data_IF_228145081683
#
_entry.id   IF_228145081683
#
_cell.length_a   1.000
_cell.length_b   1.000
_cell.length_c   1.000
_cell.angle_alpha   90.00
_cell.angle_beta   90.00
_cell.angle_gamma   90.00
#
_symmetry.space_group_name_H-M   'P 1'
#
loop_
_entity.id
_entity.type
_entity.pdbx_description
1 polymer ?
#
# COMPACT_ATOMS: atom_id res chain seq x y z
N UNK A 1 1.62 19.78 -9.22
CA UNK A 1 0.51 19.11 -8.30
C UNK A 1 0.14 19.16 -7.07
N UNK A 2 0.33 20.53 -6.74
CA UNK A 2 -0.85 20.86 -5.50
C UNK A 2 -1.62 21.80 -5.89
N UNK A 3 -2.57 21.56 -4.97
CA UNK A 3 -4.07 22.34 -5.43
C UNK A 3 -3.63 23.33 -5.67
N UNK A 4 -4.56 24.33 -6.10
CA UNK A 4 -4.46 25.45 -6.07
C UNK A 4 -5.01 26.30 -4.72
N UNK A 5 -3.96 26.64 -3.81
CA UNK A 5 -4.87 27.42 -2.34
C UNK A 5 -6.42 28.18 -2.30
N UNK A 6 -6.79 28.41 -3.40
CA UNK A 6 -8.30 28.99 -3.70
C UNK A 6 -9.11 27.64 -4.35
N UNK A 7 -9.20 26.28 -4.27
CA UNK A 7 -9.66 25.22 -4.36
C UNK A 7 -9.62 24.35 -2.82
N UNK A 8 -9.32 24.85 -1.73
CA UNK A 8 -8.95 24.16 -0.61
C UNK A 8 -9.55 24.98 0.56
N UNK A 9 -11.46 25.20 0.24
CA UNK A 9 -12.11 25.74 0.93
C UNK A 9 -11.86 25.71 2.39
N UNK A 10 -12.26 26.58 3.40
CA UNK A 10 -12.29 26.64 5.07
C UNK A 10 -13.26 26.42 5.42
N UNK A 11 -13.46 24.63 5.62
CA UNK A 11 -15.08 24.88 5.92
C UNK A 11 -15.22 24.08 7.23
N UNK A 12 -13.72 24.11 8.01
CA UNK A 12 -14.15 23.15 9.07
C UNK A 12 -13.44 24.22 10.21
N UNK A 13 -13.92 24.11 11.73
CA UNK A 13 -14.70 22.25 11.64
C UNK A 13 -16.07 22.36 11.65
N UNK A 14 -16.72 21.15 11.65
CA UNK A 14 -18.42 20.83 11.47
C UNK A 14 -18.70 20.37 13.29
N UNK A 15 -19.78 20.11 13.31
CA UNK A 15 -20.40 19.21 14.07
C UNK A 15 -19.69 17.72 14.16
N UNK A 16 -19.29 17.50 13.08
CA UNK A 16 -18.60 16.37 12.87
C UNK A 16 -17.20 15.84 12.43
N UNK A 17 -16.17 16.97 12.54
CA UNK A 17 -15.15 16.75 12.31
C UNK A 17 -14.26 17.88 12.96
N UNK A 18 -13.26 17.80 13.21
CA UNK A 18 -11.93 19.25 14.13
C UNK A 18 -11.40 19.66 12.71
N UNK A 19 -10.90 20.65 13.51
CA UNK A 19 -10.48 21.46 11.99
C UNK A 19 -9.24 21.25 11.65
N UNK A 20 -8.93 19.50 11.49
CA UNK A 20 -7.93 19.09 10.79
C UNK A 20 -8.48 18.27 9.84
N UNK A 21 -9.59 17.54 9.73
CA UNK A 21 -10.29 17.02 9.26
C UNK A 21 -10.85 15.72 10.22
N UNK A 22 -10.05 15.51 11.13
CA UNK A 22 -10.25 14.40 12.19
C UNK A 22 -11.82 14.13 12.43
N UNK A 23 -12.37 12.94 12.83
CA UNK A 23 -13.50 12.90 13.31
C UNK A 23 -14.27 13.64 14.57
N UNK A 24 -14.57 14.17 15.41
CA UNK A 24 -15.06 14.11 16.55
C UNK A 24 -15.47 13.05 17.37
N UNK A 25 -15.29 12.62 18.41
CA UNK A 25 -14.71 11.76 19.13
C UNK A 25 -15.96 10.89 19.28
N UNK A 26 -17.20 11.14 19.09
CA UNK A 26 -18.44 10.13 18.66
C UNK A 26 -18.48 9.17 17.39
N UNK A 27 -18.28 10.18 16.45
CA UNK A 27 -18.46 10.20 15.15
C UNK A 27 -17.21 9.03 14.81
N UNK A 28 -15.48 9.21 15.81
CA UNK A 28 -14.48 8.79 15.50
C UNK A 28 -14.57 7.27 16.23
N UNK A 29 -15.16 7.32 17.21
CA UNK A 29 -15.91 6.13 17.96
C UNK A 29 -16.14 4.92 17.23
N UNK A 30 -17.39 5.12 16.33
CA UNK A 30 -17.81 4.39 15.71
C UNK A 30 -17.06 3.85 14.39
N UNK A 31 -16.19 4.97 14.15
CA UNK A 31 -15.44 4.61 12.61
C UNK A 31 -14.36 3.75 12.98
N UNK A 32 -14.01 3.33 14.21
CA UNK A 32 -12.59 2.78 14.85
C UNK A 32 -12.79 1.38 14.93
N UNK A 33 -14.53 1.14 14.82
CA UNK A 33 -14.58 0.22 15.55
C UNK A 33 -13.61 -1.43 14.50
N UNK A 34 -13.26 -2.60 15.27
CA UNK A 34 -12.90 -3.44 14.18
C UNK A 34 -14.08 -4.28 14.79
N UNK A 35 -14.16 -5.14 13.42
CA UNK A 35 -14.90 -6.81 13.59
C UNK A 35 -14.13 -7.13 13.49
N UNK A 36 -13.78 -8.51 14.43
CA UNK A 36 -12.64 -9.47 14.15
C UNK A 36 -12.98 -10.77 13.49
N UNK A 37 -14.61 -11.22 13.04
CA UNK A 37 -15.00 -12.00 12.30
C UNK A 37 -15.43 -11.72 10.80
N UNK A 38 -15.58 -10.68 10.58
CA UNK A 38 -15.09 -10.09 9.35
C UNK A 38 -14.17 -9.75 8.80
N UNK A 39 -12.76 -9.61 9.51
CA UNK A 39 -11.18 -9.50 9.32
C UNK A 39 -10.85 -10.81 9.29
N UNK A 40 -11.57 -12.04 10.28
CA UNK A 40 -11.04 -13.33 9.99
C UNK A 40 -11.57 -13.55 8.73
N UNK A 41 -12.95 -13.78 7.83
CA UNK A 41 -13.05 -14.62 6.66
C UNK A 41 -12.17 -13.53 5.51
N UNK A 42 -11.94 -12.41 6.15
CA UNK A 42 -11.71 -11.24 5.08
C UNK A 42 -9.39 -11.91 4.64
N UNK A 43 -9.28 -12.07 5.77
CA UNK A 43 -7.47 -12.93 5.49
C UNK A 43 -7.60 -14.16 5.40
N UNK A 44 -8.69 -15.20 5.48
CA UNK A 44 -9.05 -16.59 4.77
C UNK A 44 -9.45 -16.32 3.26
N UNK A 45 -10.45 -15.22 2.83
CA UNK A 45 -10.25 -15.36 1.53
C UNK A 45 -9.42 -14.09 1.03
N UNK A 46 -8.16 -13.58 1.38
CA UNK A 46 -6.99 -13.68 1.16
C UNK A 46 -5.97 -14.72 0.56
N UNK A 47 -5.82 -15.22 1.81
CA UNK A 47 -5.22 -16.81 1.94
C UNK A 47 -5.25 -17.54 0.48
N UNK A 48 -7.07 -17.83 0.31
CA UNK A 48 -7.58 -18.46 -0.53
C UNK A 48 -7.40 -17.70 -2.03
N UNK A 49 -7.21 -16.49 -2.54
CA UNK A 49 -6.77 -15.81 -3.63
C UNK A 49 -4.89 -15.67 -4.03
N UNK A 50 -4.48 -16.13 -3.15
CA UNK A 50 -3.18 -16.26 -3.36
C UNK A 50 -2.23 -17.67 -3.29
N UNK A 51 -2.60 -18.47 -1.87
CA UNK A 51 -1.82 -19.36 -2.31
C UNK A 51 -3.04 -20.47 -2.81
N UNK A 52 -4.39 -20.19 -3.25
CA UNK A 52 -5.73 -21.10 -3.49
C UNK A 52 -5.15 -20.81 -5.53
N UNK A 53 -4.62 -19.86 -5.84
CA UNK A 53 -4.78 -19.79 -7.32
C UNK A 53 -3.09 -20.21 -7.19
N UNK A 54 -1.93 -20.43 -6.56
CA UNK A 54 -1.39 -21.67 -6.89
C UNK A 54 -1.03 -22.97 -7.09
N UNK A 55 -2.21 -23.14 -5.96
CA UNK A 55 -2.63 -24.55 -5.81
C UNK A 55 -3.40 -25.18 -6.97
N UNK A 56 -4.29 -24.03 -7.56
CA UNK A 56 -4.90 -24.39 -8.72
C UNK A 56 -4.28 -24.73 -9.59
N UNK A 57 -3.03 -24.13 -10.08
CA UNK A 57 -2.48 -23.78 -11.39
C UNK A 57 -1.47 -25.12 -11.26
N UNK A 58 -0.95 -25.63 -9.95
CA UNK A 58 -0.50 -27.16 -10.22
C UNK A 58 -1.27 -28.17 -10.24
N UNK A 59 -2.26 -28.09 -9.45
CA UNK A 59 -3.67 -28.77 -9.68
C UNK A 59 -4.04 -29.26 -11.45
N UNK A 60 -4.12 -28.22 -11.86
CA UNK A 60 -4.47 -28.09 -13.38
C UNK A 60 -3.14 -28.77 -14.10
N UNK A 61 -2.05 -28.31 -14.36
CA UNK A 61 -0.75 -28.37 -14.89
C UNK A 61 -1.15 -28.21 -16.32
N UNK A 62 -1.57 -26.98 -16.60
CA UNK A 62 -1.33 -26.54 -17.72
C UNK A 62 -0.70 -25.28 -17.59
N UNK A 63 -0.05 -24.92 -19.11
CA UNK A 63 0.73 -23.98 -18.92
C UNK A 63 -0.24 -22.44 -18.73
N UNK A 64 -1.27 -22.04 -19.53
CA UNK A 64 -2.77 -21.13 -19.32
C UNK A 64 -2.37 -20.88 -17.61
N UNK A 65 -2.56 -21.77 -17.41
CA UNK A 65 -3.13 -21.65 -15.33
C UNK A 65 -1.99 -21.30 -14.74
N UNK A 66 -0.29 -21.42 -15.31
CA UNK A 66 0.09 -20.79 -14.43
C UNK A 66 0.75 -19.22 -14.87
N UNK A 67 0.23 -19.32 -16.09
CA UNK A 67 0.57 -17.62 -16.65
C UNK A 67 -0.68 -17.22 -15.98
N UNK A 68 -2.13 -16.99 -16.02
CA UNK A 68 -2.74 -16.48 -15.19
C UNK A 68 -2.65 -16.92 -13.78
N UNK A 69 -2.00 -17.43 -12.99
CA UNK A 69 -1.66 -17.67 -11.68
C UNK A 69 -0.30 -16.56 -11.40
N UNK A 70 0.65 -16.15 -12.18
CA UNK A 70 1.55 -15.33 -11.74
C UNK A 70 1.19 -14.27 -11.99
N UNK A 71 0.25 -14.05 -12.87
CA UNK A 71 -0.45 -12.21 -13.23
C UNK A 71 -1.46 -12.50 -11.96
N UNK A 72 -1.77 -13.34 -11.83
CA UNK A 72 -2.67 -12.91 -10.36
C UNK A 72 -1.90 -12.92 -9.41
N UNK A 73 -0.89 -13.64 -8.57
CA UNK A 73 0.16 -13.36 -7.49
C UNK A 73 0.92 -12.11 -7.75
N UNK A 74 1.14 -11.21 -8.65
CA UNK A 74 1.00 -9.73 -8.42
C UNK A 74 0.02 -9.67 -7.93
N UNK A 75 -1.45 -9.59 -7.92
CA UNK A 75 -1.94 -8.49 -7.48
C UNK A 75 -2.24 -9.55 -5.94
N UNK A 76 -2.08 -10.99 -5.77
CA UNK A 76 -2.21 -12.13 -4.78
C UNK A 76 -1.28 -10.95 -3.33
N UNK A 77 0.20 -10.97 -3.61
CA UNK A 77 1.16 -9.91 -2.64
C UNK A 77 0.55 -8.51 -2.19
N UNK A 78 0.13 -7.74 -3.34
CA UNK A 78 -0.82 -6.78 -3.33
C UNK A 78 -1.65 -6.90 -1.73
N UNK A 79 -2.45 -7.91 -1.60
CA UNK A 79 -3.93 -8.15 -0.98
C UNK A 79 -3.01 -8.55 0.41
N UNK A 80 -1.71 -9.55 0.58
CA UNK A 80 -1.17 -9.67 1.55
C UNK A 80 -0.73 -8.64 2.33
N UNK A 81 0.35 -7.84 1.52
CA UNK A 81 1.02 -6.21 2.07
C UNK A 81 -0.21 -5.36 2.79
N UNK A 82 -1.38 -4.91 1.82
CA UNK A 82 -2.28 -4.69 2.50
C UNK A 82 -2.81 -4.58 3.94
N UNK A 83 -3.51 -6.44 3.97
CA UNK A 83 -3.83 -6.82 4.81
C UNK A 83 -2.56 -6.99 6.04
N UNK A 84 -1.30 -6.54 5.80
CA UNK A 84 0.15 -6.40 6.43
C UNK A 84 -0.08 -5.00 7.02
N UNK A 85 -0.42 -4.20 6.48
CA UNK A 85 -0.60 -2.36 6.55
C UNK A 85 -1.55 -2.58 7.89
N UNK A 86 -2.55 -2.64 7.30
CA UNK A 86 -3.94 -2.81 8.46
C UNK A 86 -3.07 -3.80 10.26
N UNK A 87 -2.37 -4.65 10.10
CA UNK A 87 -1.71 -5.36 10.69
C UNK A 87 -1.20 -4.75 11.74
N UNK A 88 -0.46 -3.43 10.78
CA UNK A 88 1.01 -2.64 11.45
C UNK A 88 0.11 -1.59 12.43
N UNK A 89 -0.68 -1.12 11.96
CA UNK A 89 -1.90 -0.18 12.17
C UNK A 89 -2.70 -0.69 14.02
N UNK A 90 -2.75 -2.01 14.08
CA UNK A 90 -3.50 -2.82 14.92
C UNK A 90 -4.79 -2.60 14.70
N UNK A 91 -5.44 -2.49 13.19
CA UNK A 91 -6.89 -2.66 13.33
C UNK A 91 -7.13 -3.80 12.43
N UNK A 92 -6.79 -5.07 11.98
CA UNK A 92 -7.24 -6.20 11.85
C UNK A 92 -8.00 -7.17 12.65
N UNK A 93 -7.30 -7.19 14.13
CA UNK A 93 -7.71 -7.27 15.24
C UNK A 93 -7.92 -6.79 16.69
N UNK A 94 -9.38 -7.45 17.22
CA UNK A 94 -8.37 -6.09 18.91
C UNK A 94 -7.94 -6.66 19.36
N UNK A 95 -7.74 -8.25 19.77
CA UNK A 95 -6.39 -8.74 20.19
C UNK A 95 -5.23 -8.53 19.58
N UNK A 96 -4.20 -8.04 20.46
CA UNK A 96 -3.03 -7.90 19.53
C UNK A 96 -2.14 -8.51 19.80
N UNK A 97 -2.01 -9.76 19.97
CA UNK A 97 -1.45 -11.07 20.06
C UNK A 97 -1.82 -11.86 19.18
N UNK A 98 -3.43 -11.81 18.18
CA UNK A 98 -3.90 -12.28 17.10
C UNK A 98 -3.74 -11.63 16.04
N UNK A 99 -3.60 -10.09 16.24
CA UNK A 99 -3.24 -9.05 15.24
C UNK A 99 -1.66 -8.83 14.71
N UNK A 100 -0.77 -9.32 15.74
CA UNK A 100 0.54 -9.14 15.50
C UNK A 100 1.00 -10.67 15.12
N UNK A 101 0.30 -11.53 15.51
CA UNK A 101 0.69 -12.98 14.90
C UNK A 101 -0.18 -13.40 13.66
N UNK A 102 -1.13 -13.24 13.20
CA UNK A 102 -1.54 -12.81 11.66
C UNK A 102 -0.69 -12.09 11.08
N UNK A 103 -0.83 -10.68 11.51
CA UNK A 103 0.49 -9.85 10.96
C UNK A 103 1.73 -10.14 10.15
N UNK A 104 1.74 -11.01 11.02
CA UNK A 104 3.43 -11.59 11.06
C UNK A 104 3.58 -12.69 10.00
N UNK A 105 2.90 -13.85 10.67
CA UNK A 105 3.27 -15.01 10.21
C UNK A 105 2.03 -15.60 8.79
N UNK A 106 1.04 -15.09 8.81
CA UNK A 106 0.51 -14.88 7.45
C UNK A 106 0.63 -13.96 6.46
N UNK A 107 0.58 -12.81 6.48
CA UNK A 107 0.50 -11.76 5.80
C UNK A 107 1.72 -11.19 5.59
N UNK A 108 3.26 -10.68 6.59
CA UNK A 108 4.10 -9.95 6.06
C UNK A 108 5.30 -11.04 5.72
N UNK A 109 5.48 -11.72 6.71
CA UNK A 109 6.79 -13.14 6.36
C UNK A 109 7.23 -14.06 4.95
N UNK A 110 5.30 -14.21 4.66
CA UNK A 110 5.16 -14.92 2.88
C UNK A 110 5.10 -13.58 1.79
N UNK A 111 5.27 -12.26 2.30
CA UNK A 111 5.91 -11.06 0.94
C UNK A 111 6.82 -10.87 1.51
N UNK A 112 8.27 -11.34 2.28
CA UNK A 112 9.47 -10.71 2.47
C UNK A 112 9.62 -9.67 3.25
N UNK A 113 8.49 -9.15 3.79
CA UNK A 113 8.78 -8.01 4.82
C UNK A 113 8.47 -7.98 6.48
N UNK A 114 9.62 -7.90 6.47
CA UNK A 114 9.99 -7.62 8.29
C UNK A 114 8.71 -6.67 9.57
N UNK A 115 7.84 -7.63 9.65
CA UNK A 115 6.72 -6.56 10.12
C UNK A 115 6.54 -5.46 11.15
N UNK A 116 7.44 -6.24 12.16
CA UNK A 116 8.11 -4.17 13.05
C UNK A 116 8.91 -3.98 12.47
N UNK A 117 9.74 -4.10 11.41
CA UNK A 117 10.58 -2.62 10.98
C UNK A 117 9.77 -2.43 10.27
N UNK A 118 8.39 -2.62 9.19
CA UNK A 118 7.52 -2.07 8.23
C UNK A 118 7.10 -1.06 9.04
N UNK A 119 6.33 -1.97 10.61
CA UNK A 119 5.43 -1.07 11.70
C UNK A 119 6.26 0.70 12.15
N UNK A 120 7.47 0.77 11.93
CA UNK A 120 8.03 1.43 12.41
C UNK A 120 8.73 2.62 10.91
N UNK A 121 9.03 2.41 10.69
CA UNK A 121 9.15 3.27 9.11
C UNK A 121 7.58 3.79 8.83
N UNK A 122 6.86 2.77 8.74
CA UNK A 122 5.46 3.52 8.24
C UNK A 122 4.93 4.48 9.66
N UNK A 123 4.72 4.17 10.81
CA UNK A 123 4.64 5.06 12.05
C UNK A 123 5.10 6.35 11.88
N UNK A 124 6.62 6.30 10.94
CA UNK A 124 7.38 7.50 11.03
C UNK A 124 7.27 8.31 9.58
N UNK A 125 6.69 7.76 8.68
CA UNK A 125 5.87 8.25 7.35
C UNK A 125 4.88 9.25 8.15
N UNK A 126 3.64 8.11 8.64
CA UNK A 126 2.39 9.19 8.90
C UNK A 126 2.97 10.44 9.90
N UNK A 127 4.00 10.26 10.86
CA UNK A 127 4.33 11.45 11.48
C UNK A 127 4.69 12.64 11.33
N UNK A 128 5.32 12.69 9.91
CA UNK A 128 6.57 13.67 9.29
C UNK A 128 6.41 13.28 7.65
N UNK A 129 4.99 13.47 7.18
CA UNK A 129 4.88 13.20 5.67
C UNK A 129 5.12 14.62 4.89
N UNK A 130 6.11 13.96 3.85
CA UNK A 130 7.11 14.53 3.00
C UNK A 130 8.33 15.33 3.78
N UNK A 131 8.53 15.44 5.19
CA UNK A 131 9.24 15.61 5.72
C UNK A 131 11.03 14.83 5.39
N UNK A 132 11.79 15.91 6.45
CA UNK A 132 13.48 15.35 5.80
C UNK A 132 13.55 13.98 5.92
N UNK A 133 12.94 13.75 7.23
CA UNK A 133 13.11 12.31 8.27
C UNK A 133 12.42 11.19 7.35
N UNK A 134 11.63 11.59 6.49
CA UNK A 134 10.38 10.16 6.45
C UNK A 134 11.27 9.29 5.34
N UNK A 135 10.94 8.05 5.83
CA UNK A 135 11.73 7.02 4.86
C UNK A 135 11.49 6.37 3.48
N UNK A 136 10.16 7.09 3.69
CA UNK A 136 9.59 6.40 2.22
C UNK A 136 9.80 7.71 1.23
N UNK A 137 10.44 8.93 1.43
CA UNK A 137 10.37 9.91 0.52
C UNK A 137 10.83 9.41 -0.58
N UNK A 138 12.02 8.66 -0.66
CA UNK A 138 12.89 8.15 -1.76
C UNK A 138 11.76 7.53 -3.06
N UNK A 139 10.59 7.14 -2.91
CA UNK A 139 9.55 6.43 -3.64
C UNK A 139 9.18 7.48 -4.72
N UNK A 140 8.64 8.80 -4.05
CA UNK A 140 7.71 9.41 -4.78
C UNK A 140 8.46 11.41 -4.72
N UNK A 141 9.56 11.45 -4.21
CA UNK A 141 10.21 12.30 -4.42
C UNK A 141 10.86 12.99 -5.77
N UNK A 142 10.78 14.24 -5.71
CA UNK A 142 11.25 14.60 -7.07
C UNK A 142 10.36 14.51 -8.22
N UNK A 143 8.66 14.46 -8.10
CA UNK A 143 7.65 14.41 -8.98
C UNK A 143 7.21 15.77 -9.07
N UNK A 144 6.73 16.03 -10.47
CA UNK A 144 6.47 15.29 -11.91
C UNK A 144 7.93 14.74 -12.28
N UNK A 145 7.94 13.92 -12.92
CA UNK A 145 8.92 13.66 -13.98
C UNK A 145 9.03 13.33 -15.06
N UNK A 146 10.05 13.45 -15.97
CA UNK A 146 9.15 13.58 -17.49
C UNK A 146 9.18 11.70 -18.30
N UNK A 147 8.25 11.93 -18.60
CA UNK A 147 8.70 10.34 -19.15
C UNK A 147 9.00 9.40 -19.16
N UNK A 148 9.92 9.51 -20.04
CA UNK A 148 11.30 8.82 -20.11
C UNK A 148 12.00 8.18 -18.85
N UNK A 149 11.77 8.98 -17.41
CA UNK A 149 12.30 9.02 -16.37
C UNK A 149 11.16 8.08 -15.49
N UNK A 150 10.02 8.14 -15.88
CA UNK A 150 8.99 7.36 -15.38
C UNK A 150 9.08 5.83 -16.40
N UNK A 151 8.93 6.19 -17.04
CA UNK A 151 9.20 4.84 -17.97
C UNK A 151 10.77 4.08 -17.42
N UNK A 152 11.77 4.38 -17.42
CA UNK A 152 12.53 3.86 -16.81
C UNK A 152 12.67 3.52 -14.91
N UNK A 153 12.06 4.13 -14.58
CA UNK A 153 11.49 2.95 -12.90
C UNK A 153 10.58 2.03 -12.52
N UNK A 154 9.62 2.04 -14.10
CA UNK A 154 8.78 1.30 -13.92
C UNK A 154 9.11 -0.01 -14.61
N UNK A 155 10.07 0.07 -15.68
CA UNK A 155 10.94 -1.15 -16.38
C UNK A 155 12.15 -1.99 -15.56
N UNK A 156 12.80 -1.23 -14.13
CA UNK A 156 13.84 -1.43 -13.41
C UNK A 156 12.45 -1.98 -12.22
N UNK A 157 11.15 -1.56 -12.11
CA UNK A 157 10.60 -2.72 -11.23
C UNK A 157 9.97 -4.15 -11.83
N UNK A 158 9.44 -3.90 -12.74
CA UNK A 158 8.98 -4.79 -14.11
C UNK A 158 9.89 -6.03 -13.95
N UNK A 159 11.90 -5.31 -14.09
CA UNK A 159 12.53 -6.85 -14.90
C UNK A 159 13.58 -6.55 -13.44
N UNK A 160 13.01 -7.22 -12.13
CA UNK A 160 13.64 -7.99 -10.99
C UNK A 160 14.79 -6.56 -10.42
N UNK A 161 15.33 -5.46 -11.05
CA UNK A 161 16.57 -4.60 -10.58
C UNK A 161 15.86 -4.41 -9.24
N UNK A 162 14.96 -3.90 -8.70
CA UNK A 162 13.90 -3.20 -7.74
C UNK A 162 13.43 -4.61 -6.61
N UNK A 163 13.36 -5.17 -7.09
CA UNK A 163 12.96 -6.92 -6.21
C UNK A 163 14.67 -7.53 -6.11
N UNK A 164 15.56 -7.21 -6.63
CA UNK A 164 16.90 -7.64 -6.11
C UNK A 164 17.33 -7.02 -4.94
N UNK A 165 17.22 -5.67 -4.87
CA UNK A 165 17.70 -4.47 -3.74
C UNK A 165 16.98 -5.08 -2.74
N UNK A 166 15.62 -5.37 -2.82
CA UNK A 166 15.10 -5.89 -1.51
C UNK A 166 15.62 -7.35 -0.97
N UNK A 167 15.80 -8.23 -1.68
CA UNK A 167 16.48 -9.51 -1.61
C UNK A 167 18.20 -9.54 -1.07
N UNK A 168 18.51 -8.32 -1.90
CA UNK A 168 20.05 -7.94 -0.70
C UNK A 168 20.28 -7.31 0.41
N UNK A 169 18.60 -6.44 0.59
CA UNK A 169 18.75 -5.99 1.76
C UNK A 169 17.93 -6.88 3.01
N UNK A 170 17.30 -7.99 2.44
CA UNK A 170 17.40 -9.16 3.28
C UNK A 170 18.01 -10.26 3.60
N UNK A 171 19.38 -10.61 2.61
CA UNK A 171 20.34 -11.56 2.75
C UNK A 171 20.97 -10.36 4.08
N UNK A 172 21.22 -9.29 3.93
CA UNK A 172 22.45 -8.34 4.56
C UNK A 172 21.31 -8.50 6.03
N UNK A 173 20.06 -8.34 6.46
CA UNK A 173 19.53 -8.12 7.99
C UNK A 173 19.42 -9.99 8.55
N UNK A 174 19.92 -10.59 7.29
CA UNK A 174 19.90 -12.81 7.88
C UNK A 174 21.96 -12.56 8.50
N UNK A 175 22.21 -11.92 7.43
CA UNK A 175 23.83 -11.72 7.97
C UNK A 175 23.85 -11.25 9.60
N UNK A 176 23.34 -10.16 9.48
CA UNK A 176 23.39 -9.20 10.79
C UNK A 176 22.45 -9.79 11.73
N UNK A 177 22.30 -11.02 11.86
CA UNK A 177 21.34 -12.07 12.60
C UNK A 177 20.43 -10.79 13.42
N UNK A 178 19.52 -10.65 12.19
CA UNK A 178 17.92 -10.12 12.62
C UNK A 178 17.04 -11.60 13.14
N UNK A 179 16.47 -11.53 13.85
CA UNK A 179 15.17 -12.65 14.59
C UNK A 179 14.24 -12.40 13.16
N UNK A 180 13.49 -11.41 12.75
CA UNK A 180 12.19 -11.13 12.23
C UNK A 180 13.13 -11.55 10.28
N UNK A 181 14.23 -11.53 9.98
CA UNK A 181 15.06 -11.97 8.63
C UNK A 181 14.81 -13.07 8.89
N UNK A 182 15.39 -13.90 9.77
CA UNK A 182 15.27 -15.25 10.01
C UNK A 182 14.28 -16.12 10.14
N UNK A 183 12.80 -15.87 10.36
CA UNK A 183 11.67 -15.75 10.66
C UNK A 183 11.05 -15.91 9.15
N UNK A 184 11.60 -14.95 8.17
CA UNK A 184 10.87 -14.58 6.99
C UNK A 184 11.69 -15.88 6.37
N UNK A 185 13.12 -16.35 6.49
CA UNK A 185 13.36 -17.36 5.84
C UNK A 185 12.93 -18.53 6.21
N UNK A 186 12.93 -18.94 7.67
CA UNK A 186 11.91 -19.87 7.87
C UNK A 186 10.85 -20.25 6.90
N UNK A 187 9.85 -19.04 7.09
CA UNK A 187 8.38 -19.25 6.01
C UNK A 187 8.49 -19.27 4.51
N UNK A 188 9.86 -18.90 4.15
CA UNK A 188 10.19 -19.36 2.71
C UNK A 188 10.37 -20.27 2.13
N UNK A 189 11.25 -21.27 3.33
CA UNK A 189 11.67 -22.66 3.29
C UNK A 189 10.42 -23.36 3.60
N UNK A 190 9.48 -23.12 4.33
CA UNK A 190 8.26 -23.66 4.15
C UNK A 190 7.58 -23.67 3.00
N UNK A 191 7.52 -22.56 2.72
CA UNK A 191 6.57 -22.71 1.25
C UNK A 191 7.62 -23.37 0.14
N UNK A 192 8.90 -22.85 -0.10
CA UNK A 192 9.46 -23.89 -1.04
C UNK A 192 9.04 -25.41 -0.92
N UNK A 193 9.48 -26.04 0.28
CA UNK A 193 9.18 -27.07 1.33
C UNK A 193 7.71 -27.73 0.38
N UNK A 194 6.56 -27.25 0.87
CA UNK A 194 5.37 -27.85 0.04
C UNK A 194 5.61 -27.74 -1.80
N UNK A 195 5.96 -26.91 -1.95
CA UNK A 195 6.40 -27.18 -3.61
C UNK A 195 7.00 -28.03 -3.77
N UNK A 196 7.85 -28.79 -3.26
CA UNK A 196 8.72 -29.89 -3.47
C UNK A 196 7.89 -31.30 -3.16
N UNK A 197 6.80 -31.22 -1.84
CA UNK A 197 6.47 -31.92 -1.54
C UNK A 197 5.25 -32.54 -2.78
N UNK A 198 5.07 -31.38 -3.66
CA UNK A 198 4.15 -31.91 -4.62
C UNK A 198 4.84 -32.20 -5.77
N UNK A 199 6.06 -31.82 -5.82
CA UNK A 199 6.91 -32.79 -7.28
C UNK A 199 6.92 -31.13 -7.74
N UNK A 200 6.66 -29.92 -7.78
CA UNK A 200 6.45 -28.98 -8.28
C UNK A 200 7.90 -27.52 -7.77
N UNK A 201 8.77 -27.99 -7.37
CA UNK A 201 9.52 -27.40 -6.85
C UNK A 201 9.83 -26.14 -7.69
N UNK A 202 9.82 -25.55 -9.05
CA UNK A 202 9.84 -24.58 -9.93
C UNK A 202 8.77 -23.83 -9.45
N UNK A 203 7.85 -24.06 -9.19
CA UNK A 203 6.63 -23.16 -8.62
C UNK A 203 6.78 -22.17 -7.50
N UNK A 204 7.54 -22.61 -6.82
CA UNK A 204 8.16 -21.92 -5.91
C UNK A 204 8.82 -20.25 -6.71
N UNK A 205 9.38 -20.37 -7.32
CA UNK A 205 10.67 -19.25 -8.01
C UNK A 205 9.52 -19.12 -8.99
N UNK A 206 8.72 -19.24 -9.73
CA UNK A 206 8.28 -18.52 -10.61
C UNK A 206 6.57 -18.21 -10.42
N UNK A 207 6.10 -18.64 -9.62
CA UNK A 207 4.91 -18.39 -9.19
C UNK A 207 4.85 -17.43 -7.55
N UNK A 208 5.99 -17.57 -6.82
CA UNK A 208 5.63 -16.88 -5.58
C UNK A 208 6.85 -15.80 -5.66
N UNK A 209 8.02 -15.72 -6.19
CA UNK A 209 9.11 -15.01 -5.86
C UNK A 209 9.34 -13.99 -7.40
N UNK A 210 8.88 -14.51 -8.24
CA UNK A 210 8.69 -13.65 -9.51
C UNK A 210 7.69 -12.42 -9.48
N UNK A 211 6.47 -12.53 -8.92
CA UNK A 211 5.62 -11.90 -9.06
C UNK A 211 5.79 -10.72 -8.16
N UNK A 212 6.33 -11.52 -6.91
CA UNK A 212 6.98 -10.26 -5.99
C UNK A 212 7.86 -9.47 -6.36
N UNK A 213 8.61 -9.86 -7.08
CA UNK A 213 9.99 -9.53 -7.69
C UNK A 213 9.66 -8.49 -8.63
N UNK A 214 8.70 -8.00 -9.40
CA UNK A 214 8.42 -7.69 -10.73
C UNK A 214 7.09 -7.38 -10.46
N UNK A 215 5.76 -7.52 -10.98
CA UNK A 215 3.89 -7.22 -10.65
C UNK A 215 3.89 -6.18 -9.37
N UNK A 216 4.36 -7.19 -8.36
CA UNK A 216 4.55 -6.39 -7.10
C UNK A 216 4.88 -5.05 -7.23
N UNK A 217 6.44 -5.03 -7.53
CA UNK A 217 6.86 -3.50 -7.56
C UNK A 217 6.36 -2.72 -8.11
N UNK A 218 5.99 -3.22 -9.78
CA UNK A 218 5.67 -2.24 -10.31
C UNK A 218 4.25 -1.52 -9.73
N UNK A 219 3.33 -2.51 -9.39
CA UNK A 219 2.01 -2.12 -8.92
C UNK A 219 2.13 -1.23 -7.45
N UNK A 220 3.17 -1.30 -6.49
CA UNK A 220 3.62 -0.72 -5.70
C UNK A 220 4.14 0.57 -5.75
N UNK A 221 5.12 1.00 -6.70
CA UNK A 221 5.63 2.26 -7.11
C UNK A 221 4.33 2.59 -7.49
N UNK A 222 3.22 2.22 -8.38
CA UNK A 222 1.97 2.76 -8.97
C UNK A 222 1.46 3.32 -8.22
N UNK A 223 1.07 2.87 -6.79
CA UNK A 223 0.15 3.21 -5.55
C UNK A 223 1.20 4.32 -4.83
N UNK A 224 2.35 4.03 -4.70
CA UNK A 224 3.11 5.00 -4.04
C UNK A 224 3.14 6.34 -4.40
N UNK A 225 3.30 7.04 -5.59
CA UNK A 225 3.16 8.02 -6.69
C UNK A 225 1.94 8.19 -6.50
N UNK A 226 0.69 7.78 -6.50
CA UNK A 226 -0.36 8.24 -6.56
C UNK A 226 -1.01 8.59 -5.33
N UNK A 227 0.02 8.38 -4.19
CA UNK A 227 -0.63 8.57 -2.72
C UNK A 227 0.03 10.02 -2.64
N UNK A 228 1.08 10.11 -3.19
CA UNK A 228 2.13 11.33 -2.14
C UNK A 228 3.01 12.01 -3.51
N UNK A 229 3.49 11.45 -4.25
CA UNK A 229 4.44 12.35 -4.87
C UNK A 229 3.85 13.52 -5.54
N UNK A 230 4.94 14.15 -5.90
CA UNK A 230 4.52 15.69 -6.08
C UNK A 230 3.81 16.77 -5.53
N UNK A 231 3.48 16.47 -3.87
CA UNK A 231 2.88 17.10 -2.77
C UNK A 231 4.13 17.55 -1.96
N UNK A 232 3.78 18.07 -0.80
CA UNK A 232 4.86 18.40 0.00
C UNK A 232 4.02 18.62 1.36
N UNK A 233 5.08 19.24 2.51
CA UNK A 233 4.48 18.79 3.38
C UNK A 233 3.80 19.85 4.37
N UNK A 234 2.88 19.55 5.31
CA UNK A 234 1.63 20.24 5.74
C UNK A 234 1.04 19.30 6.93
N UNK A 235 0.38 20.43 7.68
CA UNK A 235 -0.38 19.99 8.89
C UNK A 235 -1.88 19.66 7.71
N UNK A 236 -2.43 20.01 6.55
CA UNK A 236 -3.21 19.79 5.63
C UNK A 236 -2.90 18.28 4.83
N UNK A 237 -3.72 17.16 4.78
CA UNK A 237 -3.40 16.48 4.63
C UNK A 237 -3.82 16.22 2.70
N UNK A 238 -4.60 17.68 2.54
CA UNK A 238 -5.10 17.53 1.27
C UNK A 238 -3.80 17.89 0.84
N UNK A 239 -2.59 18.44 1.28
CA UNK A 239 -1.29 18.92 0.44
C UNK A 239 -0.54 18.10 0.73
N UNK A 240 -0.80 16.66 1.17
CA UNK A 240 0.50 15.56 1.28
C UNK A 240 0.03 14.58 0.47
N UNK A 241 -1.63 14.20 0.17
CA UNK A 241 -2.24 13.18 0.28
C UNK A 241 -3.35 13.05 -1.29
N UNK A 242 -2.88 12.68 -2.44
CA UNK A 242 -3.72 12.90 -3.57
C UNK A 242 -5.44 12.19 -3.33
N UNK A 243 -6.38 12.51 -4.10
CA UNK A 243 -7.66 12.03 -3.82
C UNK A 243 -7.75 11.63 -5.36
N UNK A 244 -8.08 10.15 -5.10
CA UNK A 244 -8.51 9.41 -6.56
C UNK A 244 -9.68 8.49 -7.14
N UNK A 245 -10.67 9.07 -7.97
CA UNK A 245 -11.53 8.34 -8.21
C UNK A 245 -11.00 6.96 -8.62
N UNK A 246 -12.19 5.95 -7.61
CA UNK A 246 -11.39 4.38 -8.04
C UNK A 246 -12.37 3.91 -8.72
N UNK A 247 -12.00 3.40 -10.04
CA UNK A 247 -12.51 2.39 -10.95
C UNK A 247 -13.12 1.08 -9.84
N UNK A 248 -13.80 0.29 -10.57
CA UNK A 248 -13.75 -1.15 -10.10
C UNK A 248 -12.63 -2.14 -10.65
N UNK A 249 -11.94 -1.75 -11.60
CA UNK A 249 -10.26 -2.71 -11.98
C UNK A 249 -9.27 -1.92 -11.16
N UNK A 250 -9.31 -0.85 -10.91
CA UNK A 250 -8.38 -0.25 -9.83
C UNK A 250 -8.53 -0.70 -8.44
N UNK A 251 -9.73 -0.98 -7.59
CA UNK A 251 -10.37 -1.53 -6.32
C UNK A 251 -9.95 -2.77 -6.45
N UNK A 252 -9.88 -4.02 -7.79
CA UNK A 252 -9.84 -5.17 -7.65
C UNK A 252 -7.92 -5.84 -7.61
N UNK A 253 -7.41 -4.58 -8.34
CA UNK A 253 -5.84 -4.76 -8.89
C UNK A 253 -4.79 -4.34 -8.48
N UNK A 254 -4.97 -3.15 -7.66
CA UNK A 254 -4.03 -2.56 -7.06
C UNK A 254 -4.22 -1.68 -5.86
N UNK A 255 -5.64 -1.39 -5.52
CA UNK A 255 -5.89 -0.77 -4.33
C UNK A 255 -7.28 -1.07 -3.96
N UNK A 256 -6.81 -2.60 -3.35
CA UNK A 256 -8.18 -3.49 -2.64
C UNK A 256 -8.27 -3.10 -1.18
N UNK A 257 -9.32 -3.42 -0.72
CA UNK A 257 -9.54 -3.04 0.82
C UNK A 257 -9.42 -1.73 0.82
N UNK A 258 -10.04 -0.84 0.04
CA UNK A 258 -10.14 0.36 0.44
C UNK A 258 -9.19 1.61 0.55
N UNK A 259 -7.85 1.13 0.32
CA UNK A 259 -6.34 1.76 0.32
C UNK A 259 -6.67 2.91 -0.43
N UNK A 260 -7.44 2.77 -2.11
CA UNK A 260 -7.36 4.01 -2.33
C UNK A 260 -7.83 5.53 -1.60
N UNK A 261 -8.79 5.20 -0.48
CA UNK A 261 -9.32 6.16 0.03
C UNK A 261 -7.96 7.01 1.32
N UNK A 262 -6.72 6.95 0.66
CA UNK A 262 -5.88 7.27 1.50
C UNK A 262 -5.70 8.26 2.33
N UNK A 263 -6.15 9.53 1.30
CA UNK A 263 -6.03 10.52 2.36
C UNK A 263 -7.27 10.49 3.62
N UNK A 264 -8.33 9.89 3.15
CA UNK A 264 -9.05 9.45 4.74
C UNK A 264 -7.70 8.39 6.00
N UNK A 265 -7.81 7.69 5.21
CA UNK A 265 -6.39 7.34 6.12
C UNK A 265 -5.52 8.10 6.74
N UNK A 266 -4.62 8.74 5.91
CA UNK A 266 -4.10 10.18 6.84
C UNK A 266 -4.66 11.17 7.62
N UNK A 267 -6.28 11.40 7.33
CA UNK A 267 -6.43 12.43 8.63
C UNK A 267 -7.15 11.42 9.48
N UNK A 268 -7.13 10.02 9.67
CA UNK A 268 -7.47 9.29 10.70
C UNK A 268 -6.64 7.93 10.84
N UNK A 269 -5.50 7.59 11.13
CA UNK A 269 -4.97 6.49 10.43
C UNK A 269 -5.30 4.88 11.33
N UNK A 270 -6.26 5.47 12.42
CA UNK A 270 -6.95 4.78 13.72
C UNK A 270 -8.02 4.09 12.98
N UNK A 271 -8.71 4.58 11.75
CA UNK A 271 -9.90 3.75 11.23
C UNK A 271 -9.83 2.28 10.17
N UNK A 272 -9.83 1.45 10.46
CA UNK A 272 -9.79 0.51 9.58
C UNK A 272 -9.95 0.35 8.46
N UNK A 273 -9.88 0.03 7.22
CA UNK A 273 -9.98 0.03 5.73
C UNK A 273 -11.22 -0.02 5.80
N UNK A 274 -12.00 -0.92 6.61
CA UNK A 274 -14.03 -1.04 6.05
C UNK A 274 -14.17 0.05 5.97
N UNK A 275 -13.63 1.02 7.04
CA UNK A 275 -14.66 2.25 7.46
C UNK A 275 -14.25 3.48 6.98
N UNK A 276 -13.24 3.24 6.29
CA UNK A 276 -12.62 4.51 4.91
C UNK A 276 -13.48 5.19 4.24
N UNK A 277 -14.38 4.50 3.40
CA UNK A 277 -14.66 5.36 2.52
C UNK A 277 -16.05 6.07 3.50
N UNK A 278 -16.39 5.34 4.82
CA UNK A 278 -17.39 6.41 5.67
C UNK A 278 -16.84 7.29 5.99
N UNK A 279 -15.37 7.29 6.24
CA UNK A 279 -14.67 8.80 6.91
C UNK A 279 -14.44 9.45 5.57
N UNK A 280 -13.80 9.19 4.46
CA UNK A 280 -13.72 10.31 3.23
C UNK A 280 -15.33 10.83 2.47
N UNK A 281 -16.13 10.15 3.02
CA UNK A 281 -17.62 10.83 2.87
C UNK A 281 -18.47 11.86 3.71
N UNK A 282 -18.03 11.89 4.75
CA UNK A 282 -17.57 12.98 5.76
C UNK A 282 -16.88 14.32 5.89
N UNK A 283 -15.52 13.93 4.51
CA UNK A 283 -14.93 14.77 4.29
C UNK A 283 -15.52 15.65 3.11
N UNK A 284 -16.13 14.78 1.98
CA UNK A 284 -16.95 15.19 1.14
C UNK A 284 -18.26 16.25 1.32
N UNK A 285 -18.77 15.23 2.59
CA UNK A 285 -19.90 15.84 3.14
C UNK A 285 -20.01 17.61 3.23
N UNK A 286 -19.45 17.65 3.91
CA UNK A 286 -18.04 18.90 4.99
C UNK A 286 -17.67 19.78 3.77
N UNK A 287 -17.40 19.29 2.59
CA UNK A 287 -17.11 20.49 1.53
C UNK A 287 -15.67 20.61 1.57
N UNK A 288 -14.87 19.67 2.53
CA UNK A 288 -13.16 19.66 2.53
C UNK A 288 -12.54 19.03 1.49
N UNK A 289 -13.02 18.06 0.88
CA UNK A 289 -13.01 17.11 -0.42
C UNK A 289 -14.21 17.42 -1.50
N UNK A 290 -13.41 18.52 -2.46
CA UNK A 290 -13.83 18.70 -3.75
C UNK A 290 -13.81 17.70 -4.33
N UNK A 291 -14.66 18.25 -5.89
CA UNK A 291 -14.34 17.25 -7.46
C UNK A 291 -13.28 18.00 -8.09
N UNK A 292 -12.93 19.31 -7.61
CA UNK A 292 -11.76 19.58 -8.18
C UNK A 292 -10.49 19.34 -7.65
N UNK A 293 -10.36 18.79 -6.39
CA UNK A 293 -9.14 18.35 -5.46
C UNK A 293 -9.07 16.78 -6.43
N UNK A 294 -10.07 15.94 -6.65
CA UNK A 294 -10.25 14.58 -6.80
C UNK A 294 -9.89 14.52 -8.59
N UNK A 295 -8.83 13.68 -8.51
CA UNK A 295 -8.32 13.04 -9.89
C UNK A 295 -10.10 12.15 -10.74
N UNK A 296 -10.00 12.36 -12.12
CA UNK A 296 -11.27 11.38 -12.32
C UNK A 296 -10.39 9.97 -12.10
N UNK A 297 -9.38 9.82 -12.70
CA UNK A 297 -8.73 8.41 -12.56
C UNK A 297 -7.11 8.75 -12.23
N UNK A 298 -6.29 7.00 -11.63
CA UNK A 298 -5.53 6.83 -11.55
C UNK A 298 -4.22 7.25 -13.02
N UNK A 299 -5.19 6.95 -14.36
CA UNK A 299 -4.43 6.93 -15.38
C UNK A 299 -4.42 8.70 -15.83
N UNK A 300 -5.02 9.40 -15.33
CA UNK A 300 -5.17 10.99 -14.98
C UNK A 300 -3.76 11.43 -14.20
N UNK A 301 -3.95 11.21 -12.89
CA UNK A 301 -2.80 11.44 -12.42
C UNK A 301 -1.04 11.09 -12.64
N UNK A 302 -1.13 10.21 -13.05
CA UNK A 302 0.43 8.96 -13.22
C UNK A 302 0.62 9.50 -14.53
N UNK A 303 -0.32 10.67 -15.70
CA UNK A 303 0.25 11.58 -17.17
C UNK A 303 0.73 12.73 -16.38
N UNK A 304 -0.25 13.23 -15.66
CA UNK A 304 0.19 14.45 -14.31
C UNK A 304 1.92 14.44 -14.18
N UNK A 305 1.91 12.94 -13.33
CA UNK A 305 3.70 12.92 -12.65
C UNK A 305 3.92 12.36 -13.56
N UNK A 306 3.88 12.00 -14.58
CA UNK A 306 5.10 11.84 -15.78
C UNK A 306 5.10 13.21 -17.29
N UNK A 307 4.13 14.30 -16.51
CA UNK A 307 4.47 15.26 -17.43
C UNK A 307 5.94 16.14 -17.64
N UNK A 308 6.79 15.77 -16.92
CA UNK A 308 8.44 16.66 -16.89
C UNK A 308 8.24 18.02 -16.43
N UNK A 309 7.04 18.66 -16.05
CA UNK A 309 6.65 20.06 -15.53
C UNK A 309 7.71 20.42 -14.63
N UNK A 310 8.33 20.84 -14.44
CA UNK A 310 8.82 21.83 -13.47
C UNK A 310 8.27 22.31 -11.91
N UNK A 311 8.69 21.85 -11.30
CA UNK A 311 7.45 22.96 -9.95
C UNK A 311 8.00 24.04 -10.16
N UNK A 312 7.27 25.36 -10.69
CA UNK A 312 8.00 26.96 -10.70
C UNK A 312 8.57 26.59 -9.78
N UNK A 313 9.74 27.39 -9.72
CA UNK A 313 10.75 27.87 -8.85
C UNK A 313 10.07 28.42 -7.52
N UNK A 314 10.70 27.81 -6.68
CA UNK A 314 10.05 27.94 -5.37
C UNK A 314 10.33 29.80 -5.00
N UNK A 315 9.70 30.35 -4.79
CA UNK A 315 10.07 31.79 -4.50
C UNK A 315 10.95 31.34 -2.92
N UNK A 316 12.10 32.53 -3.27
CA UNK A 316 12.96 32.11 -2.15
C UNK A 316 12.31 32.43 -0.88
N UNK A 317 12.08 31.44 0.33
CA UNK A 317 11.88 32.36 1.39
C UNK A 317 12.79 33.60 2.06
N UNK A 318 12.24 34.59 2.01
CA UNK A 318 12.73 35.53 2.49
C UNK A 318 12.93 35.53 4.14
#
# INVERSE_FOLDING_TARGET
>A
MLPDPELLPDVLPTDRLQQTGMPVRAVRADLRRISNARSAVTVVACLLQTFGVVGAAMWIGQWWAYVFAFVWMGRGHCLLNILGHEAAHRLLFTWRWLNDGVGKWLLAYPTFQAFTAYRRVHFAHHKDEMGPDEPDLGLYAGYPIGSDSMRRKLTRDLFFVSGSKNMKGLWQAVRARSHEAWCIVVVQAVLFGICIAAGQCWVYPVLWVAPWMTLWKLSNRLRAIAEHAGMTRSRDRRLTTHVVRQSRIARLMFVPYNTGWHLAHHVDMGVPWRNLPKLHAELVRAGWVTEELTYPTYRALWRKLASGVPRSAAVPAA
#
